data_IF_335544396194
#
_entry.id   IF_335544396194
#
_cell.length_a   1.000
_cell.length_b   1.000
_cell.length_c   1.000
_cell.angle_alpha   90.00
_cell.angle_beta   90.00
_cell.angle_gamma   90.00
#
_symmetry.space_group_name_H-M   'P 1'
#
loop_
_entity.id
_entity.type
_entity.pdbx_description
1 polymer ?
#
# COMPACT_ATOMS: atom_id res chain seq x y z
N UNK A 1 -1.45 -8.05 -24.97
CA UNK A 1 -0.81 -7.08 -24.53
C UNK A 1 -0.68 -7.10 -23.37
N UNK A 2 0.88 -6.75 -22.53
CA UNK A 2 1.49 -6.70 -21.56
C UNK A 2 2.22 -5.54 -21.05
N UNK A 3 1.60 -5.34 -19.70
CA UNK A 3 2.32 -4.16 -19.12
C UNK A 3 3.81 -4.84 -17.87
N UNK A 4 4.68 -4.37 -18.41
CA UNK A 4 5.53 -4.65 -17.30
C UNK A 4 6.24 -3.06 -16.75
N UNK A 5 6.10 -2.85 -15.25
CA UNK A 5 6.41 -1.96 -14.56
C UNK A 5 8.01 -2.65 -13.48
N UNK A 6 9.10 -2.08 -14.28
CA UNK A 6 10.75 -1.80 -13.76
C UNK A 6 10.48 -0.55 -13.51
N UNK A 7 10.12 -0.52 -11.52
CA UNK A 7 10.92 1.01 -10.67
C UNK A 7 11.93 0.53 -10.06
N UNK A 8 12.93 1.92 -10.38
CA UNK A 8 14.35 1.77 -9.62
C UNK A 8 14.31 3.11 -9.33
N UNK A 9 14.16 2.95 -7.99
CA UNK A 9 14.02 5.12 -7.68
C UNK A 9 15.16 5.32 -7.49
N UNK A 10 16.01 6.22 -8.11
CA UNK A 10 17.40 6.87 -7.25
C UNK A 10 17.61 7.38 -6.33
N UNK A 11 16.62 8.41 -5.81
CA UNK A 11 16.84 8.79 -4.30
C UNK A 11 15.09 8.86 -4.02
N UNK A 12 14.94 8.67 -2.87
CA UNK A 12 13.79 8.47 -2.16
C UNK A 12 12.66 10.09 -1.30
N UNK A 13 14.03 10.87 -1.49
CA UNK A 13 13.29 12.35 -1.55
C UNK A 13 13.52 13.66 -3.10
N UNK A 14 13.56 12.82 -4.43
CA UNK A 14 13.31 12.93 -5.55
C UNK A 14 13.10 14.44 -6.09
N UNK A 15 11.77 14.50 -5.38
CA UNK A 15 10.77 15.62 -5.48
C UNK A 15 10.47 16.19 -4.34
N UNK A 16 10.99 16.24 -3.39
CA UNK A 16 10.93 16.75 -2.06
C UNK A 16 11.01 18.33 -2.22
N UNK A 17 10.89 19.15 -3.24
CA UNK A 17 11.10 20.36 -3.63
C UNK A 17 10.23 20.67 -4.62
N UNK A 18 9.57 20.15 -5.00
CA UNK A 18 8.46 19.95 -5.68
C UNK A 18 7.26 20.81 -5.04
N UNK A 19 6.56 21.69 -6.04
CA UNK A 19 5.23 22.82 -4.92
C UNK A 19 4.29 21.75 -4.89
N UNK A 20 3.37 21.58 -4.14
CA UNK A 20 2.37 20.27 -3.58
C UNK A 20 1.32 20.85 -5.33
N UNK A 21 0.61 21.90 -5.30
CA UNK A 21 -0.08 22.21 -6.64
C UNK A 21 0.58 21.43 -8.13
N UNK A 22 2.16 21.24 -8.47
CA UNK A 22 2.36 20.43 -9.27
C UNK A 22 2.48 18.97 -8.84
N UNK A 23 2.49 18.85 -7.80
CA UNK A 23 2.50 17.37 -7.51
C UNK A 23 0.70 16.67 -7.59
N UNK A 24 -0.04 17.33 -7.23
CA UNK A 24 -1.29 17.46 -6.97
C UNK A 24 -1.79 17.29 -8.67
N UNK A 25 -1.79 18.17 -9.73
CA UNK A 25 -1.68 18.01 -10.95
C UNK A 25 -0.58 16.85 -11.80
N UNK A 26 0.42 16.36 -11.05
CA UNK A 26 0.76 15.46 -12.01
C UNK A 26 0.22 14.22 -11.32
N UNK A 27 -0.59 14.03 -10.42
CA UNK A 27 -1.14 12.95 -9.67
C UNK A 27 -2.15 12.83 -10.68
N UNK A 28 -3.48 13.72 -10.51
CA UNK A 28 -4.52 13.17 -11.30
C UNK A 28 -4.75 13.52 -12.77
N UNK A 29 -3.48 13.93 -13.35
CA UNK A 29 -3.38 13.32 -14.47
C UNK A 29 -2.45 12.40 -14.73
N UNK A 30 -0.98 11.93 -14.63
CA UNK A 30 -0.20 10.91 -14.63
C UNK A 30 -1.33 9.58 -14.21
N UNK A 31 -1.54 9.86 -13.13
CA UNK A 31 -2.62 8.86 -11.94
C UNK A 31 -3.73 7.98 -12.84
N UNK A 32 -4.06 8.79 -13.28
CA UNK A 32 -5.51 8.67 -15.12
C UNK A 32 -4.90 7.56 -16.03
N UNK A 33 -3.90 8.01 -16.44
CA UNK A 33 -3.34 7.49 -17.85
C UNK A 33 -2.74 6.00 -17.18
N UNK A 34 -2.29 6.30 -15.81
CA UNK A 34 -1.29 5.16 -15.64
C UNK A 34 -2.19 3.63 -15.14
N UNK A 35 -3.24 4.05 -14.50
CA UNK A 35 -4.65 3.08 -14.18
C UNK A 35 -5.00 2.75 -15.70
N UNK A 36 -5.32 3.31 -16.48
CA UNK A 36 -6.11 2.87 -17.66
C UNK A 36 -4.72 2.07 -18.54
N UNK A 37 -3.65 2.49 -18.67
CA UNK A 37 -2.48 1.30 -19.05
C UNK A 37 -2.08 0.21 -18.32
N UNK A 38 -2.39 0.28 -17.25
CA UNK A 38 -2.44 -0.86 -16.29
C UNK A 38 -3.44 -1.83 -16.36
N UNK A 39 -4.81 -1.46 -16.20
CA UNK A 39 -6.12 -2.01 -15.72
C UNK A 39 -6.64 -2.80 -17.30
N UNK A 40 -5.91 -2.48 -18.28
CA UNK A 40 -7.14 -2.47 -19.37
C UNK A 40 -5.86 -3.82 -19.85
N UNK A 41 -4.74 -4.25 -19.75
CA UNK A 41 -3.47 -5.27 -19.39
C UNK A 41 -3.77 -6.28 -18.86
N UNK A 42 -2.93 -7.11 -19.40
CA UNK A 42 -2.29 -8.15 -18.30
C UNK A 42 -0.91 -6.97 -17.86
N UNK A 43 -0.44 -7.47 -16.21
CA UNK A 43 0.67 -6.41 -16.02
C UNK A 43 1.72 -6.95 -14.58
N UNK A 44 2.56 -6.98 -14.55
CA UNK A 44 3.15 -7.02 -13.18
C UNK A 44 4.20 -5.94 -13.31
N UNK A 45 4.10 -5.73 -11.69
CA UNK A 45 5.30 -4.45 -11.41
C UNK A 45 6.09 -4.99 -10.33
N UNK A 46 7.59 -4.90 -10.70
CA UNK A 46 8.87 -5.22 -9.82
C UNK A 46 9.45 -4.21 -9.89
N UNK A 47 10.72 -4.48 -8.67
CA UNK A 47 11.49 -3.53 -8.99
C UNK A 47 13.08 -3.91 -9.33
N UNK A 48 13.88 -3.08 -9.78
CA UNK A 48 15.63 -3.19 -9.84
C UNK A 48 15.92 -2.34 -8.90
N UNK A 49 16.74 -3.63 -8.07
CA UNK A 49 17.27 -3.34 -6.82
C UNK A 49 18.75 -2.36 -7.39
N UNK A 50 18.96 -1.38 -6.29
CA UNK A 50 19.73 -0.47 -6.02
C UNK A 50 20.57 0.56 -4.90
N UNK A 51 21.02 1.04 -5.03
CA UNK A 51 21.77 1.71 -3.63
C UNK A 51 20.63 2.76 -2.85
N UNK A 52 20.07 3.54 -3.49
CA UNK A 52 18.69 3.74 -2.69
C UNK A 52 17.64 2.99 -2.20
N UNK A 53 17.44 2.01 -2.84
CA UNK A 53 16.44 1.14 -2.18
C UNK A 53 17.21 0.32 -1.09
N UNK A 54 18.77 0.15 -1.09
CA UNK A 54 19.43 -0.48 0.05
C UNK A 54 19.72 0.25 0.72
N UNK A 55 19.87 1.70 0.93
CA UNK A 55 19.88 2.58 1.94
C UNK A 55 18.12 2.81 2.65
N UNK A 56 17.63 2.28 2.17
CA UNK A 56 16.03 2.62 2.85
C UNK A 56 15.92 1.16 3.54
N UNK A 57 16.26 0.12 2.67
CA UNK A 57 16.48 -0.80 3.91
C UNK A 57 17.57 -1.36 5.07
N UNK A 58 18.37 -0.21 5.18
CA UNK A 58 19.57 -0.13 5.66
C UNK A 58 20.32 -1.02 5.73
N UNK A 59 20.68 -1.34 4.46
CA UNK A 59 21.71 -2.91 4.02
C UNK A 59 22.66 -2.05 2.92
N UNK A 60 23.71 -2.93 3.01
CA UNK A 60 24.23 -2.81 1.45
C UNK A 60 24.15 -3.21 0.37
N UNK A 61 24.37 -2.39 -0.83
CA UNK A 61 23.69 -2.72 -1.75
C UNK A 61 23.20 -4.24 -2.89
N UNK A 62 25.24 -4.83 -2.22
CA UNK A 62 25.06 -6.39 -2.74
C UNK A 62 23.73 -7.03 -1.45
N UNK A 63 23.56 -7.13 -0.45
CA UNK A 63 23.14 -7.27 0.94
C UNK A 63 21.30 -7.60 0.07
N UNK A 64 21.17 -6.39 0.02
CA UNK A 64 19.94 -6.38 -0.64
C UNK A 64 19.46 -6.62 -1.68
N UNK A 65 20.62 -6.68 -2.79
CA UNK A 65 20.04 -6.98 -3.99
C UNK A 65 19.76 -8.60 -4.10
N UNK A 66 20.82 -9.42 -3.17
CA UNK A 66 20.67 -10.79 -2.93
C UNK A 66 19.03 -11.00 -2.15
N UNK A 67 19.00 -10.17 -0.76
CA UNK A 67 17.68 -10.27 -0.29
C UNK A 67 16.37 -9.76 -1.57
N UNK A 68 16.34 -9.17 -2.25
CA UNK A 68 15.72 -8.61 -2.45
C UNK A 68 15.24 -9.96 -4.07
N UNK A 69 16.26 -10.15 -4.54
CA UNK A 69 15.74 -11.75 -5.28
C UNK A 69 15.75 -12.83 -4.79
N UNK A 70 16.28 -13.60 -3.91
CA UNK A 70 15.55 -14.36 -2.78
C UNK A 70 14.25 -14.23 -2.17
N UNK A 71 13.97 -12.80 -2.29
CA UNK A 71 12.22 -13.35 -1.94
C UNK A 71 11.13 -13.06 -3.32
N UNK A 72 11.91 -12.54 -4.39
CA UNK A 72 11.24 -12.46 -5.85
C UNK A 72 11.35 -13.81 -5.99
N UNK A 73 12.30 -14.95 -5.91
CA UNK A 73 12.02 -16.22 -6.01
C UNK A 73 11.41 -17.16 -5.55
N UNK A 74 10.55 -17.15 -4.13
CA UNK A 74 9.70 -17.67 -3.43
C UNK A 74 8.98 -18.63 -4.53
N UNK A 75 8.73 -19.68 -3.97
CA UNK A 75 7.70 -20.71 -4.26
C UNK A 75 6.13 -20.43 -3.75
N UNK A 76 6.02 -19.40 -4.83
CA UNK A 76 4.83 -18.74 -5.07
C UNK A 76 3.37 -20.00 -5.22
N UNK A 77 3.56 -21.13 -5.47
CA UNK A 77 2.91 -22.19 -5.96
C UNK A 77 2.81 -22.85 -4.21
N UNK A 78 3.73 -23.02 -3.76
CA UNK A 78 3.67 -23.33 -2.32
C UNK A 78 2.95 -22.47 -0.90
N UNK A 79 3.00 -20.80 -1.55
CA UNK A 79 2.41 -19.66 -0.43
C UNK A 79 0.91 -19.52 -1.05
N UNK A 80 0.85 -19.90 -2.75
CA UNK A 80 -0.86 -19.26 -3.08
C UNK A 80 -1.65 -21.28 -2.24
N UNK A 81 -1.23 -21.96 -2.10
CA UNK A 81 -1.37 -23.30 -0.97
C UNK A 81 -1.68 -22.86 0.07
N UNK A 82 -0.56 -22.46 1.32
CA UNK A 82 -0.86 -21.52 2.46
C UNK A 82 -1.86 -20.73 2.37
N UNK A 83 -1.91 -19.80 1.60
CA UNK A 83 -2.87 -19.15 1.95
C UNK A 83 -4.30 -19.27 2.18
N UNK A 84 -4.78 -20.79 1.78
CA UNK A 84 -6.11 -21.35 1.30
C UNK A 84 -7.14 -20.84 2.46
N UNK A 85 -6.44 -21.51 4.03
CA UNK A 85 -7.42 -21.31 4.80
C UNK A 85 -7.62 -19.40 5.26
N UNK A 86 -7.13 -19.04 5.26
CA UNK A 86 -6.94 -17.50 5.33
C UNK A 86 -8.08 -16.96 4.37
N UNK A 87 -8.03 -17.18 3.04
CA UNK A 87 -8.65 -16.64 1.77
C UNK A 87 -9.95 -17.34 2.50
N UNK A 88 -10.35 -18.25 2.83
CA UNK A 88 -11.79 -18.99 3.17
C UNK A 88 -12.66 -18.46 4.15
N UNK A 89 -11.52 -18.33 5.16
CA UNK A 89 -11.69 -17.53 6.45
C UNK A 89 -12.38 -15.91 6.04
N UNK A 90 -11.44 -15.57 5.41
CA UNK A 90 -11.81 -13.87 4.73
C UNK A 90 -13.47 -13.74 3.76
N UNK A 91 -13.42 -14.83 2.96
CA UNK A 91 -14.23 -14.65 2.15
C UNK A 91 -15.81 -14.82 2.83
N UNK A 92 -16.16 -15.57 4.41
CA UNK A 92 -16.97 -15.82 4.90
C UNK A 92 -16.99 -14.54 6.13
N UNK A 93 -15.68 -13.80 6.15
CA UNK A 93 -15.81 -12.86 7.42
C UNK A 93 -16.45 -11.09 6.66
N UNK A 94 -17.57 -11.22 7.68
CA UNK A 94 -18.56 -9.84 7.38
C UNK A 94 -17.64 -8.68 8.38
N UNK A 95 -17.10 -8.68 9.87
CA UNK A 95 -16.22 -7.76 10.14
C UNK A 95 -15.06 -7.87 10.14
N UNK A 96 -14.18 -6.95 10.69
CA UNK A 96 -12.88 -6.83 10.73
C UNK A 96 -13.04 -6.03 12.12
N UNK A 97 -12.16 -6.09 13.03
CA UNK A 97 -11.25 -5.07 14.45
C UNK A 97 -9.90 -5.40 14.17
N UNK A 98 -9.34 -4.42 14.75
CA UNK A 98 -7.90 -3.96 14.71
C UNK A 98 -8.10 -3.24 15.84
N UNK A 99 -6.99 -4.29 16.86
CA UNK A 99 -6.64 -3.41 17.97
C UNK A 99 -5.17 -3.84 18.13
N UNK A 100 -4.86 -2.25 18.69
CA UNK A 100 -3.11 -2.23 19.25
C UNK A 100 -3.12 -1.28 19.93
N UNK A 101 -1.87 -0.66 20.16
CA UNK A 101 -1.52 0.15 20.54
C UNK A 101 -2.03 1.89 20.13
N UNK A 102 -3.36 2.47 20.76
CA UNK A 102 -4.00 3.45 20.08
C UNK A 102 -4.75 2.76 19.05
N UNK A 103 -4.93 2.22 18.39
CA UNK A 103 -5.25 1.71 17.05
C UNK A 103 -7.12 0.90 17.52
N UNK A 104 -7.98 1.15 17.16
CA UNK A 104 -9.20 0.26 17.89
C UNK A 104 -10.24 0.50 16.21
N UNK A 105 -9.78 0.02 15.16
CA UNK A 105 -10.46 0.08 13.98
C UNK A 105 -11.51 -0.82 13.86
N UNK A 106 -12.41 -0.70 13.54
CA UNK A 106 -13.31 -1.27 12.59
C UNK A 106 -13.72 -1.22 11.51
N UNK A 107 -14.43 -1.96 10.26
CA UNK A 107 -14.99 -2.13 9.17
C UNK A 107 -15.54 -3.74 8.94
N UNK A 108 -16.45 -3.19 7.50
CA UNK A 108 -16.92 -4.25 6.86
C UNK A 108 -16.52 -4.63 5.59
N UNK A 109 -15.98 -6.20 5.55
CA UNK A 109 -15.79 -6.86 4.52
C UNK A 109 -16.66 -7.94 3.71
N UNK A 110 -17.99 -7.45 4.07
CA UNK A 110 -18.83 -8.51 3.07
C UNK A 110 -19.14 -7.59 2.12
N UNK A 111 -19.01 -9.15 1.14
CA UNK A 111 -19.39 -9.25 -0.66
C UNK A 111 -18.42 -8.19 -1.41
N UNK A 112 -17.29 -7.67 -0.65
CA UNK A 112 -16.55 -6.90 -1.33
C UNK A 112 -15.42 -7.85 -2.84
N UNK A 113 -15.17 -9.75 -1.90
CA UNK A 113 -14.46 -10.38 -2.48
C UNK A 113 -12.78 -10.15 -2.20
N UNK A 114 -12.33 -11.68 -2.30
CA UNK A 114 -10.77 -11.63 -1.35
C UNK A 114 -10.00 -12.16 -2.39
N UNK A 115 -8.80 -11.73 -2.59
CA UNK A 115 -7.14 -11.95 -3.71
C UNK A 115 -6.49 -12.60 -3.55
N UNK A 116 -5.62 -12.88 -3.92
CA UNK A 116 -4.19 -13.69 -3.23
C UNK A 116 -3.26 -12.91 -4.00
N UNK A 117 -2.47 -11.99 -3.50
CA UNK A 117 -1.03 -11.75 -3.87
C UNK A 117 -0.02 -12.94 -3.85
N UNK A 118 0.17 -14.03 -4.68
CA UNK A 118 1.08 -14.89 -4.84
C UNK A 118 1.48 -14.99 -5.99
N UNK A 119 2.26 -13.94 -6.40
CA UNK A 119 3.18 -13.65 -7.46
C UNK A 119 2.35 -13.46 -8.87
N UNK A 120 1.47 -13.39 -9.35
CA UNK A 120 0.24 -13.01 -10.21
C UNK A 120 0.82 -11.58 -10.85
N UNK A 121 0.48 -10.30 -10.06
CA UNK A 121 0.72 -8.88 -10.46
C UNK A 121 1.73 -7.91 -9.87
N UNK A 122 2.59 -8.65 -8.78
CA UNK A 122 3.11 -7.91 -7.77
C UNK A 122 4.86 -9.16 -7.81
N UNK A 123 5.63 -8.34 -7.90
CA UNK A 123 6.69 -8.89 -7.63
C UNK A 123 8.11 -8.49 -7.37
N UNK A 124 8.28 -8.70 -5.82
CA UNK A 124 7.76 -9.70 -4.72
C UNK A 124 6.52 -9.44 -4.47
N UNK A 125 6.03 -10.80 -3.79
CA UNK A 125 4.64 -10.48 -3.46
C UNK A 125 4.26 -11.47 -2.09
N UNK A 126 3.19 -11.28 -1.19
CA UNK A 126 2.73 -12.20 -0.14
C UNK A 126 1.82 -11.56 0.98
N UNK A 127 0.75 -11.90 0.13
CA UNK A 127 -0.35 -11.31 1.06
C UNK A 127 -1.93 -11.72 0.66
N UNK A 128 -2.72 -11.56 1.40
CA UNK A 128 -4.29 -11.95 1.20
C UNK A 128 -5.04 -10.72 1.10
N UNK A 129 -5.51 -9.97 0.26
CA UNK A 129 -5.97 -8.67 0.38
C UNK A 129 -7.30 -8.40 -0.28
N UNK A 130 -8.13 -7.50 0.74
CA UNK A 130 -9.52 -7.21 0.07
C UNK A 130 -10.07 -5.62 0.34
N UNK A 131 -10.93 -4.99 0.16
CA UNK A 131 -11.40 -3.73 0.62
C UNK A 131 -12.50 -3.87 1.31
N UNK A 132 -12.59 -2.45 2.58
CA UNK A 132 -13.49 -2.28 2.82
C UNK A 132 -14.80 -1.85 2.58
N UNK A 133 -15.76 -2.38 2.92
CA UNK A 133 -16.78 -1.90 2.43
C UNK A 133 -17.22 -0.15 2.70
N UNK A 134 -16.82 0.91 2.02
CA UNK A 134 -16.31 2.24 2.08
C UNK A 134 -16.88 3.03 3.06
N UNK A 135 -18.36 2.94 3.28
CA UNK A 135 -19.03 3.95 4.29
C UNK A 135 -18.77 2.81 6.18
N UNK A 136 -18.17 1.90 6.02
CA UNK A 136 -18.36 1.03 7.21
C UNK A 136 -16.91 0.93 8.18
N UNK A 137 -16.06 1.59 7.66
CA UNK A 137 -15.11 1.74 8.30
C UNK A 137 -15.16 2.93 9.69
N UNK A 138 -14.84 2.74 10.37
CA UNK A 138 -14.80 3.61 11.73
C UNK A 138 -14.05 2.88 12.99
N UNK A 139 -13.13 3.78 13.83
CA UNK A 139 -12.33 4.44 14.75
C UNK A 139 -11.28 4.84 14.60
N UNK A 140 -9.95 4.57 14.99
CA UNK A 140 -8.81 5.04 14.82
C UNK A 140 -7.74 3.79 14.86
N UNK A 141 -6.61 4.29 13.73
CA UNK A 141 -5.61 3.58 13.72
C UNK A 141 -4.67 4.51 13.60
N UNK A 142 -3.43 3.41 14.08
CA UNK A 142 -2.39 3.99 13.97
C UNK A 142 -0.89 3.67 13.18
N UNK A 143 0.20 4.20 13.34
CA UNK A 143 1.33 3.37 12.14
C UNK A 143 2.82 3.97 12.88
N UNK A 144 3.15 2.52 13.63
CA UNK A 144 4.69 2.65 13.62
C UNK A 144 5.18 2.27 13.02
N UNK A 145 5.46 2.57 11.61
CA UNK A 145 6.27 2.33 10.33
C UNK A 145 6.65 3.98 9.46
N UNK A 146 7.37 4.12 9.13
CA UNK A 146 7.97 5.21 8.27
C UNK A 146 7.43 5.34 6.98
N UNK A 147 6.29 6.20 6.36
CA UNK A 147 6.05 6.22 5.02
C UNK A 147 6.39 7.22 4.41
N UNK A 148 7.15 6.72 3.62
CA UNK A 148 8.05 7.37 2.22
C UNK A 148 6.96 8.19 1.46
N UNK A 149 6.24 9.33 1.03
CA UNK A 149 5.17 9.69 0.37
C UNK A 149 5.58 11.00 0.10
N UNK A 150 5.25 11.12 -1.34
CA UNK A 150 6.09 12.60 -2.13
C UNK A 150 7.63 13.22 -1.31
N UNK A 151 8.56 12.58 -1.51
CA UNK A 151 9.76 13.12 -0.88
C UNK A 151 9.93 13.29 0.43
N UNK A 152 8.71 12.74 1.45
CA UNK A 152 8.66 12.93 2.90
C UNK A 152 8.56 11.96 3.56
N UNK A 153 9.62 11.66 4.44
CA UNK A 153 9.17 10.50 5.53
C UNK A 153 8.29 11.24 6.47
N UNK A 154 6.70 10.24 6.61
CA UNK A 154 5.69 10.68 7.39
C UNK A 154 6.14 9.53 8.45
N UNK A 155 6.21 9.63 9.66
CA UNK A 155 5.82 9.16 10.90
C UNK A 155 4.84 9.29 12.50
N UNK A 156 4.94 8.24 13.22
CA UNK A 156 3.30 8.34 14.11
C UNK A 156 2.28 8.86 13.45
N UNK A 157 1.97 8.33 12.09
CA UNK A 157 0.28 8.72 11.31
C UNK A 157 -0.78 8.43 12.47
N UNK A 158 -1.50 9.08 12.37
CA UNK A 158 -3.07 8.94 13.28
C UNK A 158 -3.99 9.18 12.29
N UNK A 159 -5.13 8.63 12.14
CA UNK A 159 -6.22 8.42 11.29
C UNK A 159 -7.09 8.17 12.29
N UNK A 160 -8.59 9.17 11.94
CA UNK A 160 -9.62 8.95 13.06
C UNK A 160 -10.80 8.79 11.64
N UNK A 161 -11.52 7.74 11.87
CA UNK A 161 -12.46 7.28 11.07
C UNK A 161 -13.57 7.41 10.87
N UNK A 162 -15.41 8.09 10.63
CA UNK A 162 -16.65 8.18 10.70
C UNK A 162 -16.96 7.91 9.41
N UNK A 163 -18.02 7.04 9.47
CA UNK A 163 -18.38 6.46 8.65
C UNK A 163 -17.43 6.21 7.09
N UNK A 164 -16.77 5.93 7.14
CA UNK A 164 -15.55 5.37 6.03
C UNK A 164 -14.87 6.22 5.61
N UNK A 165 -14.68 7.60 6.03
CA UNK A 165 -14.44 8.68 5.93
C UNK A 165 -13.41 9.07 7.15
N UNK A 166 -11.93 9.23 6.34
CA UNK A 166 -11.16 10.41 7.45
C UNK A 166 -11.16 11.77 7.83
N UNK A 167 -11.85 12.07 8.79
CA UNK A 167 -12.08 12.88 9.81
C UNK A 167 -11.24 13.63 10.38
N UNK A 168 -9.74 13.09 10.92
CA UNK A 168 -8.95 13.97 10.81
C UNK A 168 -7.96 12.84 11.01
N UNK A 169 -6.20 13.51 10.50
CA UNK A 169 -5.24 12.97 10.23
C UNK A 169 -4.48 13.69 11.12
N UNK A 170 -3.17 13.08 11.68
CA UNK A 170 -2.41 13.51 12.42
C UNK A 170 -0.91 12.91 11.73
N UNK A 171 0.59 13.68 11.77
CA UNK A 171 1.75 12.85 10.99
C UNK A 171 2.69 14.03 12.25
N UNK A 172 3.83 13.44 12.13
CA UNK A 172 5.05 14.61 12.25
C UNK A 172 4.93 16.08 11.29
N UNK A 173 3.94 16.06 10.73
CA UNK A 173 3.60 17.04 9.61
C UNK A 173 2.30 17.08 9.52
N UNK A 174 1.53 17.40 9.99
CA UNK A 174 -0.08 17.59 10.22
C UNK A 174 -0.67 18.24 8.67
N UNK A 175 -0.14 18.94 8.50
CA UNK A 175 -0.26 20.09 7.33
C UNK A 175 -0.15 19.17 6.52
N UNK A 176 0.78 18.81 6.00
CA UNK A 176 1.44 18.28 5.00
C UNK A 176 0.71 17.07 4.53
N UNK A 177 0.00 15.81 5.40
CA UNK A 177 -0.92 14.91 5.26
C UNK A 177 -2.10 15.00 5.44
N UNK A 178 -2.75 16.32 5.57
CA UNK A 178 -4.05 16.46 5.19
C UNK A 178 -4.10 16.97 3.49
N UNK A 179 -2.94 17.75 3.47
CA UNK A 179 -3.09 18.26 1.89
C UNK A 179 -2.85 16.97 0.86
N UNK A 180 -2.37 15.80 1.24
CA UNK A 180 -2.57 14.74 0.78
C UNK A 180 -3.73 14.24 0.42
N UNK A 181 -4.19 13.67 1.63
CA UNK A 181 -5.50 13.05 1.82
C UNK A 181 -6.60 14.20 1.05
N UNK A 182 -6.27 15.03 0.83
CA UNK A 182 -7.47 16.68 0.38
C UNK A 182 -7.23 16.65 -1.49
N UNK A 183 -6.53 15.59 -1.61
CA UNK A 183 -6.52 15.56 -3.37
C UNK A 183 -7.42 15.36 -4.37
N UNK A 184 -8.48 14.48 -3.65
CA UNK A 184 -9.60 14.02 -4.36
C UNK A 184 -10.97 13.74 -3.67
N UNK A 185 -11.89 13.50 -3.85
CA UNK A 185 -13.23 12.92 -3.16
C UNK A 185 -12.80 11.73 -2.28
N UNK A 186 -11.56 10.61 -3.47
CA UNK A 186 -11.45 9.45 -2.39
C UNK A 186 -10.78 9.02 -1.68
N UNK A 187 -9.45 10.06 -1.71
CA UNK A 187 -8.26 10.12 -0.67
C UNK A 187 -8.53 10.23 0.46
N UNK A 188 -9.62 10.33 0.88
CA UNK A 188 -10.05 10.06 2.19
C UNK A 188 -11.09 8.83 2.84
N UNK A 189 -11.10 8.19 1.93
CA UNK A 189 -11.47 6.53 2.01
C UNK A 189 -10.42 5.22 2.21
N UNK A 190 -10.96 4.41 2.71
CA UNK A 190 -9.90 3.47 2.49
C UNK A 190 -9.85 2.61 1.13
N UNK A 191 -8.84 2.10 0.31
CA UNK A 191 -8.92 1.35 -0.98
C UNK A 191 -8.84 -0.13 -0.68
N UNK A 192 -8.12 -0.15 0.31
CA UNK A 192 -7.35 -1.58 0.39
C UNK A 192 -7.24 -2.33 1.52
N UNK A 193 -7.23 -3.55 1.79
CA UNK A 193 -7.14 -3.84 3.40
C UNK A 193 -6.41 -5.31 3.41
N UNK A 194 -5.30 -5.48 3.68
CA UNK A 194 -4.56 -6.29 3.45
C UNK A 194 -3.58 -7.55 4.85
N UNK A 195 -3.88 -8.92 4.62
CA UNK A 195 -2.99 -9.39 5.39
C UNK A 195 -1.40 -10.13 5.33
N UNK A 196 -0.26 -9.14 5.22
CA UNK A 196 0.44 -9.76 4.55
C UNK A 196 1.41 -10.45 5.41
N UNK A 197 2.44 -11.35 4.84
CA UNK A 197 3.31 -12.50 5.13
C UNK A 197 4.99 -11.92 5.33
N UNK A 198 5.41 -12.45 6.48
CA UNK A 198 6.61 -12.46 6.25
C UNK A 198 7.44 -13.36 6.38
N UNK A 199 7.58 -14.83 5.25
CA UNK A 199 7.73 -16.20 4.89
C UNK A 199 9.40 -16.33 5.15
#
# INVERSE_FOLDING_TARGET
QVYINLRSPRNAYELADVPAEKMKLYQKVFGKAHSEAVYKTRWVTTRIPNAASAQEANMSTEAYEKFYFDVCTLDYNKMSKAMEPLKELMEKTKRVRIIGEGTDLEFSIEGIGVLKGDGTDNIPDGEIYTAPVKDSVNGVITFNTVSVQQGYAFRNIKLHMKHGKIIEAYANDTERINRILDTDEGARYIGEFALAFNP
#
